data_IF_724358843087
#
_entry.id   IF_724358843087
#
_cell.length_a   1.000
_cell.length_b   1.000
_cell.length_c   1.000
_cell.angle_alpha   90.00
_cell.angle_beta   90.00
_cell.angle_gamma   90.00
#
_symmetry.space_group_name_H-M   'P 1'
#
loop_
_entity.id
_entity.type
_entity.pdbx_description
1 polymer ?
#
# COMPACT_ATOMS: atom_id res chain seq x y z
N UNK A 1 16.44 -38.98 -9.92
CA UNK A 1 17.66 -38.34 -9.66
C UNK A 1 16.72 -37.09 -8.98
N UNK A 2 16.69 -36.69 -7.80
CA UNK A 2 16.17 -35.54 -7.34
C UNK A 2 16.48 -34.27 -7.97
N UNK A 3 15.77 -33.47 -9.06
CA UNK A 3 16.45 -32.28 -9.79
C UNK A 3 16.20 -31.11 -8.73
N UNK A 4 17.56 -31.08 -8.14
CA UNK A 4 17.58 -30.24 -6.86
C UNK A 4 18.22 -28.82 -7.42
N UNK A 5 16.75 -28.01 -7.82
CA UNK A 5 16.80 -26.54 -8.50
C UNK A 5 18.23 -25.47 -7.85
N UNK A 6 19.07 -25.66 -9.17
CA UNK A 6 20.50 -24.78 -8.31
C UNK A 6 20.16 -23.61 -7.95
N UNK A 7 20.77 -22.83 -6.64
CA UNK A 7 20.25 -21.16 -6.64
C UNK A 7 21.15 -20.60 -7.93
N UNK A 8 21.84 -20.92 -8.47
CA UNK A 8 22.61 -20.42 -9.95
C UNK A 8 21.55 -20.31 -11.31
N UNK A 9 20.55 -21.38 -10.78
CA UNK A 9 19.36 -21.76 -12.56
C UNK A 9 18.28 -20.63 -11.89
N UNK A 10 18.16 -20.29 -10.78
CA UNK A 10 17.24 -19.56 -10.09
C UNK A 10 17.91 -18.00 -10.55
N UNK A 11 18.83 -17.96 -10.51
CA UNK A 11 19.63 -16.39 -10.51
C UNK A 11 19.80 -15.99 -12.17
N UNK A 12 19.75 -17.22 -12.65
CA UNK A 12 19.88 -16.89 -14.54
C UNK A 12 18.42 -16.66 -14.97
N UNK A 13 17.06 -17.58 -14.55
CA UNK A 13 15.82 -17.32 -15.12
C UNK A 13 15.56 -15.59 -14.85
N UNK A 14 16.33 -15.34 -13.60
CA UNK A 14 15.70 -13.90 -12.97
C UNK A 14 16.18 -12.97 -13.93
N UNK A 15 17.57 -13.27 -14.62
CA UNK A 15 18.47 -12.34 -15.20
C UNK A 15 18.08 -12.40 -16.72
N UNK A 16 18.04 -13.76 -17.17
CA UNK A 16 16.97 -13.99 -18.25
C UNK A 16 16.03 -12.96 -18.71
N UNK A 17 15.11 -13.31 -17.62
CA UNK A 17 13.69 -11.89 -17.87
C UNK A 17 13.65 -10.72 -16.94
N UNK A 18 14.72 -10.66 -16.45
CA UNK A 18 14.35 -9.13 -15.62
C UNK A 18 13.74 -7.94 -16.55
N UNK A 19 14.12 -7.78 -17.73
CA UNK A 19 13.01 -6.69 -18.67
C UNK A 19 11.96 -7.01 -18.67
N UNK A 20 11.06 -8.07 -18.64
CA UNK A 20 9.84 -8.14 -18.15
C UNK A 20 9.34 -8.40 -16.99
N UNK A 21 10.24 -8.45 -15.61
CA UNK A 21 9.45 -8.20 -14.70
C UNK A 21 9.81 -6.52 -14.34
N UNK A 22 10.78 -6.11 -14.84
CA UNK A 22 10.44 -4.42 -14.51
C UNK A 22 9.56 -4.45 -15.55
N UNK A 23 9.16 -4.42 -16.45
CA UNK A 23 7.66 -3.67 -17.53
C UNK A 23 6.67 -4.15 -16.52
N UNK A 24 6.14 -5.50 -16.42
CA UNK A 24 5.27 -5.67 -15.08
C UNK A 24 5.24 -5.26 -14.03
N UNK A 25 5.88 -4.73 -13.45
CA UNK A 25 5.96 -4.46 -11.76
C UNK A 25 6.04 -2.86 -12.19
N UNK A 26 6.68 -1.80 -13.43
CA UNK A 26 6.70 -0.57 -13.04
C UNK A 26 4.92 -0.30 -13.65
N UNK A 27 4.53 -1.29 -14.71
CA UNK A 27 3.43 -1.19 -15.16
C UNK A 27 1.62 -1.15 -14.48
N UNK A 28 2.18 -1.77 -13.23
CA UNK A 28 1.45 -2.45 -12.41
C UNK A 28 1.42 -0.68 -11.23
N UNK A 29 2.82 -0.40 -10.95
CA UNK A 29 2.61 0.97 -10.09
C UNK A 29 1.93 1.81 -10.85
N UNK A 30 2.21 2.20 -12.31
CA UNK A 30 1.68 3.06 -12.84
C UNK A 30 0.23 2.90 -12.76
N UNK A 31 -0.53 2.08 -13.24
CA UNK A 31 -1.64 1.89 -13.53
C UNK A 31 -2.44 2.08 -12.07
N UNK A 32 -2.05 1.69 -11.21
CA UNK A 32 -2.20 2.22 -9.40
C UNK A 32 -2.12 3.52 -9.39
N UNK A 33 -1.33 3.99 -9.79
CA UNK A 33 -0.74 5.35 -9.51
C UNK A 33 -2.19 6.29 -10.18
N UNK A 34 -2.24 5.90 -11.68
CA UNK A 34 -2.84 6.75 -12.58
C UNK A 34 -4.83 6.25 -11.89
N UNK A 35 -4.90 4.85 -11.35
CA UNK A 35 -6.62 4.50 -10.52
C UNK A 35 -6.55 5.48 -9.74
N UNK A 36 -5.16 5.74 -8.49
CA UNK A 36 -5.61 6.50 -7.62
C UNK A 36 -5.61 7.70 -7.66
N UNK A 37 -4.82 8.65 -8.24
CA UNK A 37 -4.92 9.75 -8.37
C UNK A 37 -5.91 10.44 -9.36
N UNK A 38 -6.36 9.97 -10.32
CA UNK A 38 -7.85 10.50 -11.26
C UNK A 38 -8.61 9.53 -11.09
N UNK A 39 -9.38 8.18 -10.65
CA UNK A 39 -10.37 7.81 -10.11
C UNK A 39 -10.85 7.91 -8.67
N UNK A 40 -10.15 7.97 -7.89
CA UNK A 40 -10.13 7.37 -6.72
C UNK A 40 -10.81 9.41 -5.52
N UNK A 41 -11.84 9.33 -5.10
CA UNK A 41 -12.28 10.38 -4.55
C UNK A 41 -11.48 10.71 -3.45
N UNK A 42 -10.89 11.79 -3.02
CA UNK A 42 -9.79 12.48 -2.15
C UNK A 42 -11.37 12.54 -0.75
N UNK A 43 -10.66 11.74 0.62
CA UNK A 43 -11.59 12.15 1.97
C UNK A 43 -10.82 12.40 2.86
N UNK A 44 -11.25 13.24 3.45
CA UNK A 44 -11.19 14.39 4.13
C UNK A 44 -11.26 14.11 5.44
N UNK A 45 -10.84 14.05 6.98
CA UNK A 45 -11.23 13.98 7.91
C UNK A 45 -11.21 15.06 9.15
N UNK A 46 -12.03 15.05 10.00
CA UNK A 46 -12.39 16.45 10.88
C UNK A 46 -12.46 15.94 12.46
N UNK A 47 -11.84 16.20 13.41
CA UNK A 47 -11.56 15.43 14.96
C UNK A 47 -12.55 16.76 15.66
N UNK A 48 -13.18 16.12 16.80
CA UNK A 48 -13.13 17.19 18.11
C UNK A 48 -13.04 16.05 19.03
N UNK A 49 -12.29 16.39 20.29
CA UNK A 49 -12.34 15.91 21.40
C UNK A 49 -13.13 15.97 22.44
N UNK A 50 -13.52 15.09 23.19
CA UNK A 50 -14.53 15.13 24.50
C UNK A 50 -13.56 14.36 25.62
N UNK A 51 -14.05 15.42 26.67
CA UNK A 51 -13.54 14.83 27.73
C UNK A 51 -14.59 14.54 28.83
N UNK A 52 -14.63 13.43 29.33
CA UNK A 52 -15.99 12.51 30.06
C UNK A 52 -15.57 12.66 31.60
N UNK A 53 -15.92 13.09 32.55
CA UNK A 53 -15.44 12.86 34.06
C UNK A 53 -16.87 12.67 34.70
N UNK A 54 -16.64 11.86 35.66
CA UNK A 54 -17.81 11.85 36.61
C UNK A 54 -17.92 12.67 37.78
N UNK A 55 -19.24 13.15 37.94
CA UNK A 55 -19.27 14.42 39.42
C UNK A 55 -19.02 13.65 40.44
N UNK A 56 -18.16 14.02 40.89
CA UNK A 56 -18.05 13.38 42.85
C UNK A 56 -18.43 13.95 43.88
N UNK A 57 -19.39 13.10 44.22
CA UNK A 57 -19.95 13.39 45.81
C UNK A 57 -18.99 14.13 46.48
N UNK A 58 -19.51 15.08 47.22
CA UNK A 58 -18.34 16.79 47.89
C UNK A 58 -18.22 15.45 49.31
N UNK A 59 -16.99 15.40 49.33
CA UNK A 59 -16.77 14.68 50.39
C UNK A 59 -15.76 13.24 49.98
N UNK A 60 -16.10 12.95 49.39
CA UNK A 60 -15.23 11.57 49.00
C UNK A 60 -14.05 11.62 48.58
N UNK A 61 -13.16 11.28 49.32
CA UNK A 61 -11.43 10.74 49.36
C UNK A 61 -11.34 10.53 47.85
N UNK A 62 -10.07 11.03 47.00
CA UNK A 62 -9.89 10.39 45.81
C UNK A 62 -9.04 8.91 46.14
N UNK A 63 -9.96 7.82 45.37
CA UNK A 63 -9.22 6.49 45.54
C UNK A 63 -8.47 5.99 44.09
N UNK A 64 -8.08 5.58 43.89
CA UNK A 64 -7.12 5.41 42.62
C UNK A 64 -7.94 4.31 41.62
N UNK A 65 -8.57 3.84 42.27
CA UNK A 65 -9.70 2.78 41.58
C UNK A 65 -10.49 3.54 40.17
N UNK A 66 -11.12 4.39 41.24
CA UNK A 66 -12.13 5.39 40.42
C UNK A 66 -11.58 6.15 39.26
N UNK A 67 -10.17 6.47 39.14
CA UNK A 67 -9.37 6.96 37.77
C UNK A 67 -9.42 5.14 36.76
N UNK A 68 -9.50 4.63 37.23
CA UNK A 68 -9.05 3.11 36.56
C UNK A 68 -10.67 2.92 35.87
N UNK A 69 -11.85 3.05 36.27
CA UNK A 69 -13.17 2.61 36.02
C UNK A 69 -13.40 4.09 35.39
N UNK A 70 -13.36 5.30 35.76
CA UNK A 70 -13.23 6.43 34.44
C UNK A 70 -12.57 5.86 32.66
N UNK A 71 -11.33 5.51 33.31
CA UNK A 71 -11.30 4.85 31.65
C UNK A 71 -11.46 3.78 31.08
N UNK A 72 -11.87 2.84 31.90
CA UNK A 72 -12.89 1.71 31.95
C UNK A 72 -14.28 1.99 30.86
N UNK A 73 -14.73 3.14 31.31
CA UNK A 73 -15.88 3.78 30.64
C UNK A 73 -15.74 4.72 29.46
N UNK A 74 -14.62 4.62 29.22
CA UNK A 74 -14.38 4.89 27.33
C UNK A 74 -14.55 4.94 26.65
N UNK A 75 -14.52 2.80 26.62
CA UNK A 75 -15.16 2.16 25.59
C UNK A 75 -16.51 2.25 25.72
N UNK A 76 -17.50 2.26 26.94
CA UNK A 76 -19.17 2.58 26.44
C UNK A 76 -19.25 3.59 26.37
N UNK A 77 -18.46 4.74 26.51
CA UNK A 77 -19.22 6.24 25.80
C UNK A 77 -18.48 6.14 24.29
N UNK A 78 -17.63 5.31 23.80
CA UNK A 78 -17.34 4.92 22.27
C UNK A 78 -18.30 4.15 21.68
N UNK A 79 -19.26 2.93 22.36
CA UNK A 79 -20.28 2.78 21.94
C UNK A 79 -21.83 3.47 22.18
N UNK A 80 -21.91 4.25 22.84
CA UNK A 80 -23.22 4.77 23.03
C UNK A 80 -22.85 6.12 21.97
N UNK A 81 -21.90 6.75 21.43
CA UNK A 81 -21.52 7.68 20.65
C UNK A 81 -21.81 7.19 19.18
N UNK A 82 -21.40 5.78 18.94
CA UNK A 82 -22.07 5.41 17.46
C UNK A 82 -23.66 4.69 17.88
N UNK A 83 -24.03 4.53 18.92
CA UNK A 83 -25.56 4.07 18.88
C UNK A 83 -26.11 4.90 17.85
N UNK A 84 -27.36 4.23 17.33
CA UNK A 84 -28.64 4.68 16.39
C UNK A 84 -29.09 6.31 16.97
N UNK A 85 -29.28 6.48 18.47
CA UNK A 85 -30.31 7.54 18.97
C UNK A 85 -29.10 8.68 18.78
N UNK A 86 -27.55 8.70 19.34
CA UNK A 86 -27.25 9.42 18.68
C UNK A 86 -26.80 10.02 17.47
N UNK A 87 -26.57 9.06 16.31
CA UNK A 87 -26.32 8.88 15.06
C UNK A 87 -27.69 9.86 13.78
N UNK A 88 -29.06 9.23 14.58
CA UNK A 88 -30.47 9.64 14.17
C UNK A 88 -30.39 11.29 14.30
N UNK A 89 -30.31 11.68 15.71
CA UNK A 89 -30.43 13.42 16.12
C UNK A 89 -29.16 13.72 15.47
N UNK A 90 -27.85 13.31 15.20
CA UNK A 90 -27.08 14.20 14.71
C UNK A 90 -27.72 14.20 13.11
N UNK A 91 -28.19 13.44 11.83
CA UNK A 91 -29.09 13.48 10.88
C UNK A 91 -29.75 14.71 11.11
N UNK A 92 -31.04 14.23 11.82
CA UNK A 92 -32.01 15.79 12.32
C UNK A 92 -31.41 16.68 11.94
N UNK A 93 -30.42 16.87 13.05
CA UNK A 93 -29.60 18.54 13.00
C UNK A 93 -28.76 18.97 11.99
N UNK A 94 -27.94 18.07 11.25
CA UNK A 94 -27.87 18.07 9.76
C UNK A 94 -28.28 18.33 8.80
N UNK A 95 -29.83 17.92 8.75
CA UNK A 95 -30.53 17.33 7.51
C UNK A 95 -30.18 17.15 6.57
N UNK A 96 -29.63 15.64 6.87
CA UNK A 96 -28.60 14.45 6.63
C UNK A 96 -29.75 13.55 5.23
N UNK A 97 -30.01 13.60 4.64
CA UNK A 97 -30.77 11.92 3.87
C UNK A 97 -29.85 10.91 3.63
N UNK A 98 -29.43 10.39 5.34
CA UNK A 98 -28.70 9.25 5.34
C UNK A 98 -29.01 7.88 6.48
N UNK A 99 -28.77 7.08 6.42
CA UNK A 99 -29.18 5.67 7.62
C UNK A 99 -28.28 6.19 8.59
N UNK A 100 -28.68 5.85 9.91
CA UNK A 100 -27.37 5.64 10.85
C UNK A 100 -26.29 4.76 10.58
N UNK A 101 -26.83 3.41 10.03
CA UNK A 101 -25.69 2.96 9.62
C UNK A 101 -24.73 3.52 8.46
N UNK A 102 -25.01 4.36 7.65
CA UNK A 102 -24.30 5.06 6.75
C UNK A 102 -23.27 5.89 7.77
N UNK A 103 -23.81 6.38 8.45
CA UNK A 103 -23.35 7.77 9.63
C UNK A 103 -22.00 6.64 9.90
N UNK A 104 -22.38 5.66 10.99
CA UNK A 104 -21.34 4.86 11.77
C UNK A 104 -20.54 4.51 10.56
N UNK A 105 -20.61 4.33 9.37
CA UNK A 105 -19.57 4.28 8.49
C UNK A 105 -18.49 4.82 8.54
N UNK A 106 -18.89 6.53 8.24
CA UNK A 106 -18.21 7.40 8.29
C UNK A 106 -17.63 8.16 9.95
N UNK A 107 -18.14 7.82 11.21
CA UNK A 107 -17.25 7.84 12.22
C UNK A 107 -16.69 7.05 12.72
N UNK A 108 -15.36 7.35 13.07
CA UNK A 108 -14.51 6.65 14.26
C UNK A 108 -14.73 7.28 15.47
N UNK A 109 -14.74 6.69 16.16
CA UNK A 109 -14.21 6.98 17.69
C UNK A 109 -13.02 5.89 18.63
N UNK A 110 -12.10 7.23 19.38
CA UNK A 110 -11.24 6.80 19.46
C UNK A 110 -10.88 7.31 21.15
N UNK A 111 -10.41 5.99 21.98
CA UNK A 111 -10.32 6.56 23.35
C UNK A 111 -8.59 6.94 23.18
N UNK A 112 -8.44 7.88 23.56
CA UNK A 112 -6.86 8.20 23.53
C UNK A 112 -6.13 7.41 25.16
N UNK A 113 -5.32 6.80 24.53
CA UNK A 113 -4.62 5.90 25.51
C UNK A 113 -4.88 6.15 27.18
N UNK A 114 -4.88 5.41 28.12
CA UNK A 114 -5.08 5.77 29.63
C UNK A 114 -5.25 7.16 29.65
N UNK A 115 -5.97 7.59 29.45
CA UNK A 115 -7.08 9.23 29.01
C UNK A 115 -8.47 9.20 28.76
N UNK A 116 -9.25 9.94 29.57
CA UNK A 116 -10.63 10.04 29.31
C UNK A 116 -10.86 10.95 28.54
N UNK A 117 -9.86 11.34 27.42
CA UNK A 117 -10.24 12.07 26.28
C UNK A 117 -10.49 10.76 25.31
N UNK A 118 -11.84 11.06 24.62
CA UNK A 118 -11.82 10.57 23.06
C UNK A 118 -11.61 11.27 22.32
N UNK A 119 -11.90 10.98 21.62
CA UNK A 119 -11.86 11.68 19.61
C UNK A 119 -12.87 10.82 18.67
N UNK A 120 -13.75 11.73 18.54
CA UNK A 120 -14.47 11.61 17.51
C UNK A 120 -13.88 12.12 16.50
N UNK A 121 -13.68 11.54 15.23
CA UNK A 121 -13.30 12.17 13.75
C UNK A 121 -14.37 11.15 12.99
N UNK A 122 -15.32 12.79 11.99
CA UNK A 122 -15.72 11.95 10.78
C UNK A 122 -14.99 12.19 9.03
N UNK A 123 -15.80 11.44 8.57
CA UNK A 123 -14.63 11.04 6.98
C UNK A 123 -15.65 11.45 6.35
N UNK A 124 -15.81 12.41 5.26
CA UNK A 124 -16.25 12.43 4.37
C UNK A 124 -15.46 13.03 2.81
N UNK A 125 -15.96 13.68 1.56
CA UNK A 125 -15.45 14.26 0.67
C UNK A 125 -15.55 15.62 0.78
N UNK A 126 -16.63 15.88 1.20
CA UNK A 126 -16.71 17.75 2.04
C UNK A 126 -16.01 18.09 3.39
N UNK A 127 -14.57 18.47 3.54
CA UNK A 127 -13.84 18.74 4.79
C UNK A 127 -15.10 20.19 5.68
N UNK A 128 -16.03 20.17 4.87
CA UNK A 128 -16.58 21.22 6.07
C UNK A 128 -17.98 20.22 6.53
N UNK A 129 -18.62 19.49 5.82
CA UNK A 129 -18.89 18.18 5.93
C UNK A 129 -18.78 17.78 7.13
N UNK A 130 -17.56 17.18 7.33
CA UNK A 130 -16.84 15.95 8.03
C UNK A 130 -16.98 16.97 9.27
N UNK A 131 -16.50 18.03 8.97
CA UNK A 131 -16.04 19.18 10.45
C UNK A 131 -17.55 19.14 11.28
N UNK A 132 -18.93 19.86 10.62
CA UNK A 132 -20.05 19.32 10.80
C UNK A 132 -20.66 18.38 11.81
N UNK A 133 -20.28 16.78 11.18
CA UNK A 133 -20.98 15.82 11.57
C UNK A 133 -19.67 15.06 12.69
N UNK A 134 -18.59 15.70 12.69
CA UNK A 134 -17.80 15.30 14.16
C UNK A 134 -18.35 16.52 15.61
N UNK A 135 -18.53 18.20 14.96
CA UNK A 135 -18.79 18.83 15.77
C UNK A 135 -20.68 18.38 16.41
N UNK A 136 -20.87 18.06 15.74
CA UNK A 136 -22.29 18.09 15.83
C UNK A 136 -22.77 16.66 16.64
N UNK A 137 -21.85 15.62 16.62
CA UNK A 137 -21.89 14.18 17.17
C UNK A 137 -21.27 14.37 18.74
N UNK A 138 -20.41 15.38 18.94
CA UNK A 138 -20.27 15.54 20.29
C UNK A 138 -21.11 16.39 21.12
N UNK A 139 -22.01 17.50 20.50
CA UNK A 139 -22.97 18.23 20.92
C UNK A 139 -24.11 17.32 21.45
N UNK A 140 -24.48 16.26 20.21
CA UNK A 140 -25.42 15.63 20.40
C UNK A 140 -25.23 14.64 21.37
N UNK A 141 -24.31 13.91 21.74
CA UNK A 141 -23.94 12.93 22.66
C UNK A 141 -23.52 13.82 24.61
N UNK A 142 -23.17 15.35 24.49
CA UNK A 142 -23.04 15.72 25.53
C UNK A 142 -24.41 15.79 26.13
N UNK A 143 -25.87 15.97 25.20
CA UNK A 143 -26.71 16.71 25.52
C UNK A 143 -27.24 15.21 25.77
N UNK A 144 -26.95 14.22 25.24
CA UNK A 144 -27.81 12.85 25.64
C UNK A 144 -27.09 11.74 26.48
N UNK A 145 -25.86 11.96 26.82
CA UNK A 145 -25.42 11.49 27.63
C UNK A 145 -25.39 11.72 29.25
N UNK A 146 -25.95 12.64 29.41
CA UNK A 146 -26.27 13.01 30.82
C UNK A 146 -28.06 12.61 31.12
N UNK A 147 -28.47 12.52 30.28
CA UNK A 147 -29.99 11.86 30.14
C UNK A 147 -30.03 10.08 30.60
N UNK A 148 -28.87 9.59 29.85
CA UNK A 148 -28.48 8.15 29.59
C UNK A 148 -28.15 7.58 30.83
N UNK A 149 -26.67 8.22 31.08
CA UNK A 149 -25.78 7.92 32.59
C UNK A 149 -25.73 8.75 33.60
N UNK A 150 -27.01 9.83 33.82
CA UNK A 150 -26.74 10.74 34.90
C UNK A 150 -25.63 11.51 35.04
N UNK A 151 -24.70 12.05 34.00
CA UNK A 151 -23.24 12.37 34.03
C UNK A 151 -23.23 13.53 33.49
N UNK A 152 -23.02 14.11 34.37
CA UNK A 152 -23.11 16.15 33.88
C UNK A 152 -21.87 16.77 33.47
N UNK A 153 -20.94 16.03 33.70
CA UNK A 153 -19.38 16.79 33.31
C UNK A 153 -19.17 16.04 32.08
N UNK A 154 -19.28 16.35 30.66
CA UNK A 154 -18.90 15.94 29.55
C UNK A 154 -18.45 17.86 28.69
N UNK A 155 -17.37 17.62 28.19
CA UNK A 155 -16.58 18.99 28.19
C UNK A 155 -15.99 18.54 26.62
N UNK A 156 -16.42 19.48 25.67
CA UNK A 156 -15.76 19.53 24.22
C UNK A 156 -14.96 20.25 24.60
N UNK A 157 -13.41 19.21 24.31
CA UNK A 157 -11.76 20.17 24.92
C UNK A 157 -11.69 21.07 23.09
N UNK A 158 -11.50 19.99 22.31
CA UNK A 158 -11.25 21.15 20.91
C UNK A 158 -12.61 20.46 20.19
N UNK A 159 -12.24 21.32 19.25
CA UNK A 159 -13.54 21.51 18.23
C UNK A 159 -13.49 21.39 16.75
N UNK A 160 -14.09 20.80 15.88
CA UNK A 160 -13.33 20.58 14.89
C UNK A 160 -13.33 21.59 13.95
N UNK A 161 -12.07 21.80 13.25
CA UNK A 161 -12.06 22.81 12.36
C UNK A 161 -11.50 22.46 10.87
N UNK A 162 -11.76 22.89 10.14
CA UNK A 162 -11.31 23.10 8.53
C UNK A 162 -9.63 24.29 8.43
N UNK A 163 -8.84 23.06 8.87
CA UNK A 163 -6.97 23.37 8.03
C UNK A 163 -7.56 24.15 6.73
N UNK A 164 -6.86 25.19 6.66
CA UNK A 164 -6.57 26.03 4.70
C UNK A 164 -5.65 24.73 4.09
N UNK A 165 -5.11 24.09 5.03
CA UNK A 165 -4.20 22.87 3.86
C UNK A 165 -4.22 21.77 3.96
N UNK A 166 -5.17 21.22 4.84
CA UNK A 166 -6.11 19.90 5.22
C UNK A 166 -5.86 18.99 4.26
N UNK A 167 -5.06 18.27 4.32
CA UNK A 167 -4.39 16.95 2.88
C UNK A 167 -5.73 15.96 3.39
N UNK A 168 -5.99 15.31 2.29
CA UNK A 168 -7.17 14.03 2.10
C UNK A 168 -6.18 12.78 2.88
N UNK A 169 -6.93 12.02 3.63
CA UNK A 169 -6.17 11.11 4.09
C UNK A 169 -6.28 9.76 2.68
N UNK A 170 -7.08 10.12 2.49
CA UNK A 170 -7.45 8.88 1.31
C UNK A 170 -7.75 9.43 0.07
N UNK A 171 -7.63 8.71 -1.10
CA UNK A 171 -6.51 7.60 -1.23
C UNK A 171 -4.91 7.88 -0.15
N UNK A 172 -4.50 6.85 -0.45
CA UNK A 172 -2.83 7.24 0.28
C UNK A 172 -1.85 6.83 -1.28
N UNK A 173 -1.90 7.36 -2.15
CA UNK A 173 -1.57 6.65 -3.12
C UNK A 173 0.09 5.80 -3.45
N UNK A 174 1.11 6.94 -2.39
CA UNK A 174 1.88 6.36 -2.11
C UNK A 174 2.04 4.82 -1.82
N UNK A 175 1.52 4.46 -0.20
CA UNK A 175 1.43 3.41 -0.34
C UNK A 175 0.21 2.65 -1.17
N UNK A 176 -0.83 2.69 -2.35
CA UNK A 176 -1.06 1.81 -3.12
C UNK A 176 -0.08 1.73 -4.08
N UNK A 177 0.75 2.71 -4.90
CA UNK A 177 1.70 2.45 -5.64
C UNK A 177 2.74 1.32 -5.13
N UNK A 178 2.73 1.34 -3.95
CA UNK A 178 4.26 0.96 -3.61
C UNK A 178 3.97 -1.13 -3.30
N UNK A 179 2.36 -0.96 -2.48
CA UNK A 179 1.84 -2.27 -2.87
C UNK A 179 1.71 -2.96 -4.45
N UNK A 180 1.03 -2.15 -5.45
CA UNK A 180 0.81 -2.83 -6.24
C UNK A 180 2.07 -2.93 -7.07
N UNK A 181 3.43 -2.04 -7.08
CA UNK A 181 5.12 -2.36 -7.48
C UNK A 181 5.35 -3.85 -6.88
N UNK A 182 5.25 -4.06 -5.49
CA UNK A 182 5.63 -5.54 -4.81
C UNK A 182 4.77 -6.54 -4.96
N UNK A 183 3.19 -6.61 -5.50
CA UNK A 183 2.95 -7.50 -5.78
C UNK A 183 3.27 -7.46 -7.21
N UNK A 184 3.71 -6.25 -8.29
CA UNK A 184 3.47 -7.16 -9.64
C UNK A 184 4.61 -7.61 -9.71
N UNK A 185 5.99 -6.89 -8.71
CA UNK A 185 7.27 -7.80 -8.82
C UNK A 185 6.92 -9.78 -8.35
N UNK A 186 6.34 -9.37 -7.59
CA UNK A 186 6.11 -11.46 -7.22
C UNK A 186 5.18 -11.58 -8.13
N UNK A 187 4.34 -11.15 -8.52
CA UNK A 187 3.49 -11.54 -9.91
C UNK A 187 4.45 -12.35 -11.33
N UNK A 188 4.93 -10.97 -11.53
CA UNK A 188 5.88 -11.27 -12.68
C UNK A 188 7.25 -12.22 -12.18
N UNK A 189 8.00 -12.64 -10.98
CA UNK A 189 8.48 -13.43 -11.01
C UNK A 189 7.97 -14.47 -10.84
N UNK A 190 7.09 -15.11 -10.61
CA UNK A 190 6.46 -15.84 -10.62
C UNK A 190 5.93 -16.55 -12.23
N UNK A 191 5.21 -15.78 -12.94
CA UNK A 191 5.48 -15.60 -14.14
C UNK A 191 6.82 -15.65 -14.76
N UNK A 192 7.38 -15.59 -14.31
CA UNK A 192 9.38 -16.11 -14.77
C UNK A 192 9.21 -17.23 -15.27
N UNK A 193 9.01 -17.88 -13.57
CA UNK A 193 9.31 -18.79 -13.27
C UNK A 193 8.23 -19.93 -14.27
N UNK A 194 7.02 -19.24 -14.29
CA UNK A 194 6.44 -20.25 -15.05
C UNK A 194 6.61 -20.38 -16.48
N UNK A 195 6.76 -19.01 -17.59
CA UNK A 195 7.53 -19.19 -18.42
C UNK A 195 8.93 -19.85 -18.65
N UNK A 196 9.53 -20.20 -17.73
CA UNK A 196 10.69 -21.19 -17.74
C UNK A 196 10.25 -22.82 -18.31
N UNK A 197 9.47 -22.77 -16.90
CA UNK A 197 8.76 -23.89 -16.69
C UNK A 197 8.25 -24.44 -17.95
N UNK A 198 7.29 -23.66 -18.35
CA UNK A 198 6.86 -24.08 -19.89
C UNK A 198 7.74 -24.37 -21.16
N UNK A 199 8.90 -24.12 -20.99
CA UNK A 199 9.78 -23.51 -22.13
C UNK A 199 10.76 -24.59 -22.66
N UNK A 200 10.45 -26.16 -23.51
CA UNK A 200 10.78 -26.93 -23.61
C UNK A 200 11.89 -27.17 -24.80
N UNK A 201 12.75 -25.82 -24.65
CA UNK A 201 13.42 -25.03 -25.97
C UNK A 201 14.97 -26.43 -25.20
N UNK A 202 15.77 -27.13 -26.35
CA UNK A 202 17.00 -27.27 -25.91
C UNK A 202 17.92 -26.26 -26.53
N UNK A 203 18.77 -25.79 -25.39
CA UNK A 203 19.84 -24.31 -25.84
C UNK A 203 20.86 -24.55 -25.69
N UNK A 204 21.70 -25.85 -24.68
CA UNK A 204 22.68 -25.99 -24.12
C UNK A 204 23.11 -27.41 -24.87
N UNK A 205 24.64 -27.81 -24.58
CA UNK A 205 24.87 -29.22 -24.86
C UNK A 205 24.62 -30.49 -23.59
N UNK A 206 24.81 -29.35 -22.51
CA UNK A 206 24.39 -29.99 -21.30
C UNK A 206 22.78 -30.45 -21.42
N UNK A 207 21.66 -29.90 -22.10
CA UNK A 207 20.21 -30.01 -22.12
C UNK A 207 20.63 -30.94 -23.31
N UNK A 208 20.66 -31.29 -24.23
CA UNK A 208 21.17 -32.57 -24.85
C UNK A 208 21.57 -33.61 -24.79
N UNK A 209 22.90 -33.90 -23.75
CA UNK A 209 23.38 -35.03 -23.24
C UNK A 209 22.24 -35.71 -21.87
N UNK A 210 21.79 -34.76 -21.64
CA UNK A 210 20.24 -34.94 -20.38
C UNK A 210 19.54 -35.42 -20.84
N UNK A 211 19.36 -35.05 -22.43
CA UNK A 211 17.82 -36.11 -22.96
C UNK A 211 18.11 -36.44 -23.85
N UNK A 212 19.23 -36.76 -23.76
CA UNK A 212 19.89 -38.27 -25.25
C UNK A 212 20.17 -39.02 -24.23
N UNK A 213 20.78 -39.13 -23.09
CA UNK A 213 21.53 -39.98 -22.65
C UNK A 213 23.35 -40.18 -23.50
N UNK A 214 23.62 -39.31 -24.23
CA UNK A 214 24.75 -39.41 -25.32
C UNK A 214 25.43 -38.19 -25.04
N UNK A 215 26.89 -38.44 -24.52
CA UNK A 215 27.88 -37.42 -24.75
C UNK A 215 27.82 -36.84 -26.00
N UNK A 216 27.70 -35.25 -26.15
CA UNK A 216 28.51 -34.28 -27.08
C UNK A 216 29.48 -34.66 -27.61
N UNK A 217 29.47 -34.81 -28.84
CA UNK A 217 31.28 -35.32 -29.62
C UNK A 217 31.40 -34.30 -30.22
N UNK A 218 30.87 -33.03 -30.50
CA UNK A 218 31.63 -31.75 -30.98
C UNK A 218 30.24 -31.29 -31.37
N UNK A 219 30.95 -29.04 -31.58
CA UNK A 219 29.87 -28.34 -31.71
C UNK A 219 30.25 -27.87 -33.22
N UNK A 220 28.99 -27.68 -34.05
CA UNK A 220 28.96 -26.88 -35.11
C UNK A 220 28.36 -25.58 -35.02
N UNK A 221 29.94 -24.38 -35.01
CA UNK A 221 29.20 -23.36 -35.08
C UNK A 221 29.01 -22.70 -36.04
N UNK A 222 27.38 -21.91 -35.69
CA UNK A 222 26.69 -21.48 -36.91
C UNK A 222 27.10 -19.93 -37.13
N UNK A 223 27.96 -19.84 -38.57
CA UNK A 223 28.56 -18.67 -39.40
C UNK A 223 27.50 -17.85 -39.51
N UNK A 224 27.55 -16.94 -39.30
CA UNK A 224 26.66 -15.56 -40.02
C UNK A 224 27.17 -14.62 -40.71
N UNK A 225 26.20 -14.28 -41.94
CA UNK A 225 26.35 -14.22 -43.01
C UNK A 225 27.40 -12.80 -43.11
N UNK A 226 27.68 -11.75 -41.76
CA UNK A 226 28.51 -10.86 -41.69
C UNK A 226 29.73 -11.16 -41.58
N UNK A 227 30.48 -12.19 -41.10
CA UNK A 227 31.61 -12.77 -41.03
C UNK A 227 32.26 -13.32 -42.47
N UNK A 228 31.39 -13.61 -43.34
CA UNK A 228 32.17 -13.93 -44.64
C UNK A 228 32.61 -12.53 -45.36
N UNK A 229 32.51 -11.17 -45.10
CA UNK A 229 32.65 -10.18 -45.66
C UNK A 229 34.32 -9.77 -44.42
N UNK A 230 34.85 -10.37 -44.63
CA UNK A 230 36.29 -9.90 -44.33
C UNK A 230 37.20 -10.10 -45.45
N UNK A 231 36.98 -8.69 -45.93
CA UNK A 231 38.13 -8.12 -46.94
C UNK A 231 39.18 -9.15 -47.16
N UNK A 232 39.58 -9.54 -47.98
CA UNK A 232 41.01 -10.18 -48.30
C UNK A 232 41.93 -9.49 -48.37
N UNK A 233 42.56 -9.18 -47.19
CA UNK A 233 43.95 -8.97 -47.60
C UNK A 233 44.74 -9.03 -47.66
N UNK A 234 45.15 -9.65 -48.96
CA UNK A 234 46.11 -9.92 -49.49
C UNK A 234 47.45 -9.66 -50.07
N UNK A 235 48.44 -10.33 -49.00
CA UNK A 235 49.92 -9.95 -48.77
C UNK A 235 50.72 -8.98 -50.18
N UNK A 236 50.76 -7.72 -49.80
CA UNK A 236 51.62 -7.33 -50.60
C UNK A 236 52.75 -7.18 -51.25
N UNK A 237 52.97 -7.94 -52.51
CA UNK A 237 54.19 -8.18 -53.41
C UNK A 237 55.43 -7.61 -53.00
N UNK A 238 56.11 -8.03 -51.96
CA UNK A 238 57.55 -7.32 -51.67
C UNK A 238 58.29 -7.29 -53.19
N UNK A 239 58.29 -6.59 -53.64
CA UNK A 239 59.32 -6.12 -54.53
C UNK A 239 60.58 -7.01 -54.61
N UNK A 240 61.62 -7.38 -55.69
CA UNK A 240 62.40 -7.52 -55.77
C UNK A 240 63.28 -6.51 -56.51
N UNK A 241 64.36 -5.94 -56.03
CA UNK A 241 65.15 -5.04 -56.46
C UNK A 241 66.74 -6.11 -56.80
N UNK A 242 66.75 -6.24 -57.98
CA UNK A 242 68.28 -6.63 -58.11
C UNK A 242 69.20 -5.47 -58.34
N UNK A 243 69.98 -5.94 -57.60
CA UNK A 243 71.32 -5.31 -58.14
C UNK A 243 72.67 -6.56 -58.20
N UNK A 244 73.22 -6.56 -59.17
CA UNK A 244 74.47 -6.95 -59.82
C UNK A 244 75.51 -6.50 -59.39
N UNK A 245 76.83 -7.29 -59.13
CA UNK A 245 77.82 -7.62 -59.35
C UNK A 245 78.64 -8.60 -59.46
N UNK A 246 79.37 -9.18 -60.69
CA UNK A 246 80.56 -9.45 -60.89
C UNK A 246 81.03 -10.79 -60.85
N UNK A 247 81.73 -11.27 -62.20
CA UNK A 247 83.06 -11.28 -62.56
C UNK A 247 82.53 -11.93 -63.92
#
# INVERSE_FOLDING_TARGET
>A
MEETISLKELFHILKKRLAMILVIAFGAAIVSAIISFFFMTPIYQSSTQILVNQKKQEGAMFQAGEVQTNIQLTNTYKVIIKSPVILEQVNEKLNLNMTAQALTGKINVANEKDSQVISVTAEDKNPKLARDIANATADVFKGEVAKIMNVDNVTVLSKAEVAENQSPIKPRPMLNVAIAFVVGLMASVGLAFLLEYLDNTVKKEEDVESLLGLPVLGIVARMDEETMNVKSHAPSSRKVRGQTIGS
#
